data_IF_146063016620
#
_entry.id   IF_146063016620
#
_cell.length_a   1.000
_cell.length_b   1.000
_cell.length_c   1.000
_cell.angle_alpha   90.00
_cell.angle_beta   90.00
_cell.angle_gamma   90.00
#
_symmetry.space_group_name_H-M   'P 1'
#
loop_
_entity.id
_entity.type
_entity.pdbx_description
1 polymer ?
#
# COMPACT_ATOMS: atom_id res chain seq x y z
N UNK A 1 -22.36 -27.77 15.44
CA UNK A 1 -21.54 -26.70 15.62
C UNK A 1 -20.68 -26.52 15.97
N UNK A 2 -19.64 -27.31 15.01
CA UNK A 2 -17.94 -27.06 15.61
C UNK A 2 -17.70 -25.84 15.21
N UNK A 3 -16.98 -25.51 17.05
CA UNK A 3 -15.63 -24.27 17.40
C UNK A 3 -14.19 -24.66 16.24
N UNK A 4 -14.69 -24.12 14.88
CA UNK A 4 -12.91 -23.90 14.51
C UNK A 4 -12.38 -23.31 15.61
N UNK A 5 -11.44 -24.11 16.09
CA UNK A 5 -10.26 -23.07 16.67
C UNK A 5 -9.69 -22.50 15.64
N UNK A 6 -10.09 -21.05 15.74
CA UNK A 6 -9.47 -19.69 15.08
C UNK A 6 -7.77 -20.31 15.14
N UNK A 7 -7.44 -20.69 14.27
CA UNK A 7 -5.30 -20.60 14.03
C UNK A 7 -5.34 -19.11 14.59
N UNK A 8 -4.42 -18.92 15.49
CA UNK A 8 -3.73 -17.14 15.24
C UNK A 8 -3.31 -17.26 14.09
N UNK A 9 -3.09 -17.09 12.97
CA UNK A 9 -2.10 -17.12 12.18
C UNK A 9 -2.03 -15.31 12.04
N UNK A 10 -0.68 -14.60 12.22
CA UNK A 10 -0.12 -13.74 12.32
C UNK A 10 -0.13 -12.98 10.60
N UNK A 11 -0.35 -11.93 10.90
CA UNK A 11 0.00 -11.25 9.06
C UNK A 11 1.83 -12.08 8.63
N UNK A 12 2.26 -11.93 9.68
CA UNK A 12 4.01 -12.16 8.83
C UNK A 12 4.11 -13.26 8.82
N UNK A 13 3.65 -14.34 9.02
CA UNK A 13 3.42 -16.12 8.96
C UNK A 13 2.91 -16.48 7.46
N UNK A 14 1.69 -15.91 6.88
CA UNK A 14 1.28 -16.40 5.35
C UNK A 14 1.99 -15.64 3.89
N UNK A 15 2.85 -15.17 4.25
CA UNK A 15 3.41 -14.34 2.93
C UNK A 15 4.98 -14.34 2.34
N UNK A 16 5.19 -15.49 2.36
CA UNK A 16 6.31 -15.53 1.41
C UNK A 16 5.97 -15.29 -0.12
N UNK A 17 6.54 -14.41 -0.26
CA UNK A 17 6.36 -14.12 -1.81
C UNK A 17 4.82 -12.68 -2.05
N UNK A 18 4.79 -11.48 -0.84
CA UNK A 18 4.05 -10.70 -1.56
C UNK A 18 4.23 -9.20 -1.13
N UNK A 19 3.51 -8.38 -1.81
CA UNK A 19 4.18 -6.95 -1.97
C UNK A 19 2.61 -6.45 -1.48
N UNK A 20 2.47 -5.41 -0.29
CA UNK A 20 1.13 -4.80 -0.07
C UNK A 20 1.06 -3.80 -1.06
N UNK A 21 0.40 -3.12 -1.96
CA UNK A 21 -0.22 -2.20 -2.49
C UNK A 21 -0.86 -1.18 -2.07
N UNK A 22 -1.84 -1.46 -0.70
CA UNK A 22 -2.92 -0.84 -0.15
C UNK A 22 -3.02 -1.40 1.32
N UNK A 23 -3.15 -0.32 2.00
CA UNK A 23 -3.42 -0.18 3.43
C UNK A 23 -4.83 0.20 3.70
N UNK A 24 -5.63 0.02 4.59
CA UNK A 24 -7.07 0.42 5.04
C UNK A 24 -7.29 0.47 6.32
N UNK A 25 -7.79 0.99 7.48
CA UNK A 25 -8.23 0.81 8.84
C UNK A 25 -9.19 1.13 8.80
N UNK A 26 -9.77 0.70 9.81
CA UNK A 26 -11.53 0.96 10.13
C UNK A 26 -11.41 0.87 11.89
N UNK A 27 -12.54 1.13 12.97
CA UNK A 27 -12.69 0.87 14.32
C UNK A 27 -11.81 -0.43 14.64
N UNK A 28 -11.68 -1.52 13.80
CA UNK A 28 -11.87 -2.73 14.27
C UNK A 28 -10.63 -3.30 13.81
N UNK A 29 -10.38 -3.05 12.12
CA UNK A 29 -9.71 -3.62 11.66
C UNK A 29 -8.26 -3.43 10.77
N UNK A 30 -7.32 -3.74 10.40
CA UNK A 30 -6.41 -3.58 9.10
C UNK A 30 -6.95 -3.95 7.85
N UNK A 31 -7.22 -3.75 6.84
CA UNK A 31 -7.47 -4.44 5.63
C UNK A 31 -6.09 -4.01 4.40
N UNK A 32 -5.40 -5.42 4.05
CA UNK A 32 -4.53 -5.16 2.88
C UNK A 32 -4.91 -6.06 1.99
N UNK A 33 -4.34 -5.09 0.46
CA UNK A 33 -4.28 -5.54 -0.46
C UNK A 33 -3.15 -5.92 -0.56
N UNK A 34 -2.91 -7.16 -1.17
CA UNK A 34 -1.63 -8.05 -1.42
C UNK A 34 -1.56 -8.73 -2.63
N UNK A 35 -0.82 -8.33 -3.78
CA UNK A 35 0.09 -8.85 -4.41
C UNK A 35 0.62 -9.96 -4.52
N UNK A 36 0.09 -11.38 -4.81
CA UNK A 36 1.56 -12.43 -5.01
C UNK A 36 2.27 -12.56 -6.01
N UNK A 37 3.54 -12.90 -6.48
CA UNK A 37 4.58 -12.65 -7.24
C UNK A 37 4.50 -13.62 -8.26
N UNK A 38 3.81 -14.70 -7.93
CA UNK A 38 4.25 -16.03 -7.88
C UNK A 38 3.09 -16.36 -8.87
N UNK A 39 1.88 -16.58 -8.32
CA UNK A 39 0.39 -16.92 -8.68
C UNK A 39 -0.13 -15.68 -9.47
N UNK A 40 0.28 -14.42 -8.87
CA UNK A 40 -0.09 -13.10 -10.17
C UNK A 40 -1.55 -13.18 -9.41
N UNK A 41 -2.01 -13.70 -8.17
CA UNK A 41 -2.99 -13.02 -7.75
C UNK A 41 -3.24 -11.83 -7.05
N UNK A 42 -4.60 -10.99 -6.53
CA UNK A 42 -4.72 -10.20 -5.71
C UNK A 42 -5.54 -10.49 -4.32
N UNK A 43 -4.92 -10.49 -3.19
CA UNK A 43 -5.59 -11.10 -2.29
C UNK A 43 -6.00 -10.31 -1.11
N UNK A 44 -7.31 -9.90 -0.68
CA UNK A 44 -7.22 -8.89 0.61
C UNK A 44 -7.54 -10.17 1.70
N UNK A 45 -6.84 -9.12 2.47
CA UNK A 45 -6.36 -9.94 4.11
C UNK A 45 -6.72 -8.40 4.90
N UNK A 46 -7.89 -9.13 5.73
CA UNK A 46 -8.44 -8.34 7.15
C UNK A 46 -7.87 -9.15 8.30
N UNK A 47 -6.95 -8.33 9.11
CA UNK A 47 -6.66 -8.51 10.61
C UNK A 47 -7.15 -7.78 11.45
N UNK A 48 -7.47 -8.26 12.67
CA UNK A 48 -8.13 -6.98 13.91
C UNK A 48 -6.43 -6.23 13.84
N UNK A 49 -6.25 -5.51 14.91
CA UNK A 49 -5.75 -4.29 15.22
C UNK A 49 -4.15 -4.88 15.89
N UNK A 50 -4.23 -6.39 16.08
CA UNK A 50 -3.27 -6.90 16.93
C UNK A 50 -2.31 -7.74 15.79
N UNK A 51 -2.63 -7.67 14.09
CA UNK A 51 -2.51 -8.55 12.78
C UNK A 51 -2.44 -9.50 13.07
N UNK A 52 -3.46 -10.36 14.04
CA UNK A 52 -3.95 -11.60 13.75
C UNK A 52 -5.12 -11.38 12.55
N UNK A 53 -4.78 -12.53 11.32
CA UNK A 53 -6.04 -12.78 10.04
C UNK A 53 -7.30 -13.23 10.84
N UNK A 54 -8.24 -12.43 10.30
CA UNK A 54 -9.58 -12.81 10.59
C UNK A 54 -10.08 -13.22 9.16
N UNK A 55 -9.59 -12.88 7.94
CA UNK A 55 -10.51 -13.30 6.97
C UNK A 55 -8.91 -13.08 5.42
N UNK A 56 -9.28 -13.64 4.84
CA UNK A 56 -8.39 -13.59 3.52
C UNK A 56 -8.90 -14.16 2.28
N UNK A 57 -9.00 -13.40 1.22
CA UNK A 57 -9.87 -13.95 0.14
C UNK A 57 -8.90 -13.78 -1.48
N UNK A 58 -9.27 -13.89 -2.69
CA UNK A 58 -8.96 -13.80 -3.34
C UNK A 58 -9.73 -12.80 -4.38
N UNK A 59 -9.29 -11.56 -4.59
CA UNK A 59 -10.03 -10.58 -4.75
C UNK A 59 -10.03 -10.11 -6.82
N UNK A 60 -8.68 -10.94 -7.07
CA UNK A 60 -8.40 -10.75 -8.62
C UNK A 60 -7.31 -12.07 -8.91
N UNK A 61 -8.25 -12.58 -10.28
CA UNK A 61 -7.39 -13.84 -10.45
C UNK A 61 -6.53 -13.23 -12.16
N UNK A 62 -5.26 -14.02 -12.43
CA UNK A 62 -4.20 -13.50 -13.36
C UNK A 62 -4.47 -13.41 -14.53
N UNK A 63 -5.87 -13.97 -14.74
CA UNK A 63 -6.56 -13.56 -16.12
C UNK A 63 -6.75 -12.10 -16.73
N UNK A 64 -7.07 -11.14 -15.81
CA UNK A 64 -7.31 -9.99 -16.12
C UNK A 64 -6.22 -9.11 -16.54
N UNK A 65 -5.14 -9.04 -15.87
CA UNK A 65 -4.18 -8.12 -16.06
C UNK A 65 -2.64 -8.71 -15.88
N UNK A 66 -1.91 -8.12 -16.22
CA UNK A 66 -0.11 -8.14 -15.97
C UNK A 66 0.34 -7.67 -15.72
N UNK A 67 0.05 -6.06 -14.88
CA UNK A 67 0.64 -5.18 -14.24
C UNK A 67 0.33 -4.42 -12.98
N UNK A 68 -0.03 -5.00 -11.90
CA UNK A 68 0.15 -4.60 -10.55
C UNK A 68 0.66 -3.27 -10.05
N UNK A 69 1.79 -3.29 -10.95
CA UNK A 69 2.94 -2.93 -10.10
C UNK A 69 2.47 -1.17 -9.79
N UNK A 70 1.47 -0.65 -10.75
CA UNK A 70 1.14 0.93 -10.76
C UNK A 70 -0.18 1.25 -10.19
N UNK A 71 -0.42 0.48 -9.20
CA UNK A 71 -2.09 0.53 -8.95
C UNK A 71 -2.02 1.08 -7.99
N UNK A 72 -2.80 2.75 -7.88
CA UNK A 72 -3.15 3.05 -6.70
C UNK A 72 -5.10 3.05 -6.29
N UNK A 73 -4.99 2.35 -5.03
CA UNK A 73 -5.81 1.65 -4.57
C UNK A 73 -7.08 3.02 -3.61
N UNK A 74 -7.96 3.20 -3.91
CA UNK A 74 -8.96 3.82 -3.03
C UNK A 74 -9.63 3.13 -1.85
N UNK A 75 -9.85 3.95 -0.64
CA UNK A 75 -11.09 3.34 -0.28
C UNK A 75 -11.67 1.77 -0.59
N UNK A 76 -12.59 0.52 -0.14
CA UNK A 76 -12.98 0.01 -0.85
C UNK A 76 -14.52 0.67 -0.25
N UNK A 77 -15.40 -0.07 -1.36
CA UNK A 77 -17.08 0.18 -0.79
C UNK A 77 -17.78 -1.07 -0.77
N UNK A 78 -19.16 -1.04 -0.08
CA UNK A 78 -20.14 -2.12 -0.25
C UNK A 78 -20.89 -1.79 -1.22
N UNK A 79 -21.10 -2.48 -2.32
CA UNK A 79 -22.55 -1.98 -3.55
C UNK A 79 -23.49 -2.84 -2.68
N UNK A 80 -24.38 -2.05 -2.07
CA UNK A 80 -25.61 -2.87 -1.41
C UNK A 80 -26.65 -3.13 -2.22
N UNK A 81 -26.64 -2.69 -3.11
CA UNK A 81 -27.80 -3.43 -4.06
C UNK A 81 -27.29 -5.30 -4.89
N UNK A 82 -26.31 -5.50 -4.23
CA UNK A 82 -25.63 -6.78 -4.33
C UNK A 82 -24.68 -7.49 -3.80
N UNK A 83 -24.72 -6.32 -2.80
CA UNK A 83 -23.70 -7.65 -1.49
C UNK A 83 -22.34 -7.67 -1.72
N UNK A 84 -21.87 -6.41 -2.98
CA UNK A 84 -20.20 -7.26 -3.35
C UNK A 84 -19.68 -5.70 -2.71
N UNK A 85 -18.58 -6.12 -2.70
CA UNK A 85 -17.36 -5.24 -2.43
C UNK A 85 -16.73 -5.22 -3.68
N UNK A 86 -16.43 -3.39 -3.39
CA UNK A 86 -16.13 -2.74 -5.13
C UNK A 86 -14.67 -2.49 -4.81
N UNK A 87 -13.69 -3.36 -5.15
CA UNK A 87 -12.36 -2.17 -4.96
C UNK A 87 -12.14 -1.63 -5.88
N UNK A 88 -11.72 -0.44 -6.08
CA UNK A 88 -11.62 0.64 -7.23
C UNK A 88 -10.30 1.36 -6.82
N UNK A 89 -9.86 2.35 -8.25
CA UNK A 89 -8.46 2.91 -7.93
C UNK A 89 -7.93 3.70 -8.88
N UNK A 90 -6.72 3.63 -9.47
CA UNK A 90 -6.28 4.41 -10.63
C UNK A 90 -4.81 3.44 -11.22
N UNK A 91 -4.77 2.91 -11.95
CA UNK A 91 -3.62 2.32 -12.43
C UNK A 91 -3.04 3.31 -13.95
N UNK A 92 -1.78 2.94 -13.50
CA UNK A 92 -1.05 3.94 -14.47
C UNK A 92 -0.28 2.75 -15.55
N UNK A 93 -0.57 3.08 -17.20
CA UNK A 93 -0.42 2.12 -18.06
C UNK A 93 1.31 2.38 -18.50
N UNK A 94 1.59 0.92 -19.35
CA UNK A 94 3.43 1.20 -19.98
C UNK A 94 3.37 2.39 -20.26
N UNK A 95 2.51 2.64 -21.51
CA UNK A 95 2.72 4.24 -22.18
C UNK A 95 2.39 5.31 -21.38
N UNK A 96 2.37 5.42 -20.04
CA UNK A 96 2.09 6.46 -19.47
C UNK A 96 0.60 6.79 -19.07
N UNK A 97 -0.45 6.51 -19.55
CA UNK A 97 -1.50 7.09 -19.73
C UNK A 97 -2.27 6.47 -18.18
N UNK A 98 -3.36 6.93 -17.46
CA UNK A 98 -3.28 6.86 -16.32
C UNK A 98 -5.09 6.26 -16.51
N UNK A 99 -5.72 4.99 -15.87
CA UNK A 99 -7.19 5.02 -15.99
C UNK A 99 -7.89 4.42 -14.77
N UNK A 100 -8.82 4.59 -14.36
CA UNK A 100 -9.71 4.10 -13.63
C UNK A 100 -10.06 2.78 -13.63
N UNK A 101 -9.97 1.76 -12.75
CA UNK A 101 -10.24 0.34 -12.46
C UNK A 101 -11.09 -0.12 -11.43
N UNK A 102 -11.73 -0.76 -11.65
CA UNK A 102 -12.68 -1.53 -10.65
C UNK A 102 -12.94 -3.07 -10.42
N UNK A 103 -12.81 -3.54 -9.94
CA UNK A 103 -12.51 -4.68 -9.36
C UNK A 103 -14.10 -5.54 -8.58
N UNK A 104 -14.74 -5.79 -9.43
CA UNK A 104 -16.05 -6.05 -8.48
C UNK A 104 -16.47 -7.96 -9.02
N UNK A 105 -16.84 -8.54 -7.99
CA UNK A 105 -16.78 -10.24 -8.26
C UNK A 105 -15.79 -10.62 -8.89
N UNK A 106 -14.85 -10.59 -8.59
CA UNK A 106 -13.58 -11.03 -9.15
C UNK A 106 -12.78 -10.92 -10.52
N UNK A 107 -14.04 -10.15 -11.10
CA UNK A 107 -13.48 -9.26 -12.23
C UNK A 107 -13.27 -7.79 -12.41
N UNK A 108 -11.56 -7.79 -13.32
CA UNK A 108 -11.02 -6.25 -13.30
C UNK A 108 -11.79 -5.93 -14.37
N UNK A 109 -12.22 -4.68 -13.85
CA UNK A 109 -12.36 -3.41 -15.82
C UNK A 109 -11.82 -2.28 -15.51
N UNK A 110 -11.41 -1.66 -16.89
CA UNK A 110 -11.40 -0.25 -16.90
C UNK A 110 -12.21 0.62 -16.92
N UNK A 111 -12.69 1.38 -16.13
CA UNK A 111 -14.06 2.64 -16.15
C UNK A 111 -13.46 3.62 -16.85
N UNK A 112 -12.67 4.77 -16.78
CA UNK A 112 -12.39 6.10 -17.37
C UNK A 112 -11.45 6.39 -17.43
N UNK A 113 -10.56 7.14 -18.31
CA UNK A 113 -9.55 7.91 -18.43
C UNK A 113 -9.61 9.21 -17.63
N UNK A 114 -7.72 9.38 -16.82
CA UNK A 114 -7.96 10.05 -15.98
C UNK A 114 -6.67 10.80 -16.52
N UNK A 115 -6.88 12.33 -16.60
CA UNK A 115 -5.87 13.44 -17.09
C UNK A 115 -4.73 12.86 -15.43
N UNK A 116 -3.20 12.80 -15.87
CA UNK A 116 -1.95 12.75 -14.53
C UNK A 116 -2.62 13.12 -13.75
N UNK A 117 -2.76 12.36 -12.34
CA UNK A 117 -3.11 12.92 -11.02
C UNK A 117 -1.55 13.00 -10.47
N UNK A 118 -1.48 14.14 -10.58
CA UNK A 118 0.18 14.97 -9.94
C UNK A 118 -0.80 15.53 -8.91
N UNK A 119 -0.53 15.05 -7.57
CA UNK A 119 -0.79 16.57 -6.75
C UNK A 119 0.53 17.85 -6.95
N UNK A 120 0.09 18.42 -7.05
CA UNK A 120 0.84 19.72 -7.21
C UNK A 120 1.68 19.83 -5.83
N UNK A 121 2.92 19.19 -5.74
CA UNK A 121 3.76 19.09 -4.82
C UNK A 121 5.22 20.06 -5.04
N UNK A 122 4.70 20.52 -6.15
CA UNK A 122 5.92 21.55 -7.19
C UNK A 122 6.17 23.09 -6.22
N UNK A 123 5.32 23.10 -5.34
CA UNK A 123 4.97 24.51 -4.38
C UNK A 123 5.43 23.78 -3.11
N UNK A 124 5.94 22.55 -2.94
CA UNK A 124 6.46 22.28 -1.56
C UNK A 124 8.37 21.94 -1.74
N UNK A 125 8.92 23.08 -1.52
CA UNK A 125 10.83 23.18 -1.95
C UNK A 125 11.33 22.31 -0.97
N UNK A 126 10.74 21.83 0.64
CA UNK A 126 11.09 20.94 1.41
C UNK A 126 11.57 19.60 1.02
N UNK A 127 10.07 19.00 -0.42
CA UNK A 127 10.32 17.99 -0.33
C UNK A 127 10.71 18.10 -1.91
N UNK A 128 11.78 18.83 -2.44
CA UNK A 128 12.03 18.46 -4.35
C UNK A 128 12.88 17.38 -4.77
N UNK A 129 13.63 17.15 -3.93
CA UNK A 129 14.58 15.86 -4.21
C UNK A 129 13.89 14.63 -3.89
N UNK A 130 12.17 14.42 -3.34
CA UNK A 130 11.80 13.42 -2.96
C UNK A 130 10.56 12.80 -4.37
N UNK A 131 11.17 11.47 -4.72
CA UNK A 131 9.98 11.59 -5.53
C UNK A 131 8.63 10.68 -4.90
N UNK A 132 7.87 11.63 -5.02
CA UNK A 132 6.59 10.69 -4.37
C UNK A 132 5.93 9.95 -4.86
N UNK A 133 5.83 8.46 -4.29
CA UNK A 133 4.80 7.83 -4.94
C UNK A 133 3.20 7.60 -4.27
N UNK A 134 3.72 7.63 -2.94
CA UNK A 134 1.87 7.58 -2.56
C UNK A 134 1.99 8.59 -0.95
N UNK A 135 0.91 9.05 -1.09
CA UNK A 135 0.70 10.17 0.19
C UNK A 135 -1.03 10.45 0.62
N UNK A 136 -1.23 10.83 1.57
CA UNK A 136 -2.75 11.35 2.46
C UNK A 136 -2.49 12.88 2.87
N UNK A 137 -3.22 13.54 2.55
CA UNK A 137 -3.38 15.19 3.26
C UNK A 137 -4.58 15.21 4.21
N UNK A 138 -4.22 15.25 5.09
CA UNK A 138 -4.94 15.33 6.30
C UNK A 138 -4.95 16.30 6.85
N UNK A 139 -5.89 17.62 7.28
CA UNK A 139 -5.69 19.41 7.20
C UNK A 139 -4.17 19.58 6.98
N UNK A 140 -3.81 20.36 7.33
CA UNK A 140 -2.64 21.02 6.94
C UNK A 140 -1.32 19.62 7.11
N UNK A 141 -1.22 18.96 7.26
CA UNK A 141 -0.24 17.92 7.39
C UNK A 141 -0.20 16.82 6.14
N UNK A 142 0.52 16.72 5.30
CA UNK A 142 0.87 15.70 3.88
C UNK A 142 1.66 14.90 4.51
N UNK A 143 0.83 13.40 4.55
CA UNK A 143 1.76 12.29 5.09
C UNK A 143 2.40 11.63 3.65
N UNK A 144 3.63 11.62 3.40
CA UNK A 144 4.06 10.85 2.06
C UNK A 144 4.67 9.92 2.14
N UNK A 145 4.85 8.90 1.58
CA UNK A 145 6.24 7.71 1.05
C UNK A 145 7.02 8.41 -0.04
N UNK A 146 7.77 7.67 -0.13
CA UNK A 146 8.77 8.65 -1.41
C UNK A 146 9.94 7.74 -1.91
N UNK A 147 10.53 8.23 -2.67
CA UNK A 147 12.05 7.85 -2.83
C UNK A 147 13.08 8.94 -2.84
N UNK A 148 14.20 9.25 -1.91
CA UNK A 148 14.91 10.47 -1.69
C UNK A 148 15.98 10.17 -2.94
N UNK A 149 16.05 10.58 -3.56
CA UNK A 149 17.03 10.92 -4.96
C UNK A 149 18.37 11.21 -4.29
N UNK A 150 18.55 12.30 -3.66
CA UNK A 150 19.87 12.91 -2.88
C UNK A 150 20.52 11.71 -2.22
N UNK A 151 19.96 10.85 -1.21
CA UNK A 151 20.18 9.52 -0.46
C UNK A 151 20.09 8.23 -1.03
N UNK A 152 19.37 8.37 -2.16
CA UNK A 152 18.83 7.07 -2.54
C UNK A 152 18.11 5.84 -1.34
N UNK A 153 17.25 6.60 -1.00
CA UNK A 153 16.64 5.86 -0.21
C UNK A 153 15.40 5.93 -0.08
N UNK A 154 14.38 4.82 0.15
CA UNK A 154 13.00 4.94 0.87
C UNK A 154 12.87 6.15 1.64
N UNK A 155 11.45 6.78 1.86
CA UNK A 155 11.61 7.59 3.27
C UNK A 155 9.79 7.68 3.40
N UNK A 156 9.72 7.76 4.44
CA UNK A 156 8.33 8.72 4.92
C UNK A 156 8.40 9.94 5.40
N UNK A 157 7.98 10.88 5.42
CA UNK A 157 7.87 12.31 5.87
C UNK A 157 6.69 12.75 6.03
N UNK A 158 6.19 13.61 7.25
CA UNK A 158 5.15 14.58 7.15
C UNK A 158 5.74 15.78 7.06
N UNK A 159 4.73 16.36 6.41
CA UNK A 159 5.17 17.72 5.56
C UNK A 159 3.43 18.83 6.71
N UNK A 160 4.57 19.84 6.86
CA UNK A 160 3.56 21.02 7.41
C UNK A 160 3.39 21.44 6.00
N UNK A 161 2.15 21.79 5.61
CA UNK A 161 1.82 22.38 3.96
C UNK A 161 2.23 24.16 4.42
N UNK A 162 1.26 24.26 5.00
CA UNK A 162 1.39 25.99 5.59
C UNK A 162 2.79 26.44 5.87
N UNK A 163 3.65 25.60 6.76
CA UNK A 163 4.98 26.05 6.83
C UNK A 163 6.02 25.95 5.82
N UNK A 164 5.58 24.92 5.12
CA UNK A 164 6.41 24.13 4.02
C UNK A 164 7.76 23.68 4.69
N UNK A 165 7.67 22.99 5.48
CA UNK A 165 8.47 22.37 6.54
C UNK A 165 8.30 20.45 6.17
N UNK A 166 9.27 20.09 6.61
CA UNK A 166 9.38 18.53 6.87
C UNK A 166 9.36 18.60 8.81
N UNK A 167 8.61 18.26 9.02
CA UNK A 167 8.49 17.76 10.72
C UNK A 167 8.70 17.18 11.15
N UNK A 168 8.83 15.74 10.38
CA UNK A 168 9.05 14.43 10.25
C UNK A 168 9.87 13.58 9.13
N UNK A 169 10.69 13.15 9.37
CA UNK A 169 11.56 12.21 8.24
C UNK A 169 11.89 10.61 8.75
N UNK A 170 11.56 9.56 8.32
CA UNK A 170 12.23 8.76 8.88
C UNK A 170 12.68 7.83 7.45
N UNK A 171 13.85 7.54 7.29
CA UNK A 171 15.08 6.72 6.14
C UNK A 171 14.40 5.08 6.46
N UNK A 172 14.17 4.18 5.43
CA UNK A 172 14.28 3.13 5.80
C UNK A 172 15.72 2.30 4.55
N UNK A 173 16.10 1.65 5.97
CA UNK A 173 17.57 0.71 5.13
C UNK A 173 17.54 -0.11 6.01
N UNK A 174 17.94 -1.32 5.69
CA UNK A 174 18.34 -3.01 5.89
C UNK A 174 19.61 -3.45 5.58
N UNK A 175 20.53 -3.62 5.77
CA UNK A 175 21.77 -4.88 5.91
C UNK A 175 21.51 -5.53 4.55
N UNK A 176 21.00 -6.07 4.02
CA UNK A 176 20.15 -7.11 3.74
C UNK A 176 19.28 -7.29 2.55
N UNK A 177 18.97 -6.04 2.54
CA UNK A 177 17.94 -6.21 0.87
C UNK A 177 17.47 -4.80 1.16
N UNK A 178 15.91 -4.48 0.18
CA UNK A 178 15.84 -3.10 -0.30
C UNK A 178 14.77 -2.93 -0.21
N UNK A 179 14.30 -1.97 0.95
CA UNK A 179 12.69 -2.03 0.94
C UNK A 179 12.33 -0.77 -0.35
N UNK A 180 10.98 -1.22 -0.74
CA UNK A 180 10.55 -0.48 -1.86
C UNK A 180 8.67 -0.27 -0.69
N UNK A 181 8.29 0.96 -0.77
CA UNK A 181 6.85 1.50 -0.08
C UNK A 181 6.25 1.74 -1.58
N UNK A 182 5.19 1.51 -1.18
CA UNK A 182 3.69 1.21 -2.37
C UNK A 182 2.88 2.36 -1.40
N UNK A 183 2.25 2.36 -0.45
CA UNK A 183 1.07 2.99 0.20
C UNK A 183 1.30 3.36 2.03
N UNK A 184 0.67 4.15 2.00
CA UNK A 184 0.69 4.77 3.70
C UNK A 184 -1.06 5.25 4.07
N UNK A 185 -1.11 4.65 5.13
CA UNK A 185 -2.46 5.03 5.93
C UNK A 185 -2.64 5.49 7.10
N UNK A 186 -3.60 6.06 7.15
CA UNK A 186 -3.43 6.77 8.99
C UNK A 186 -5.12 6.46 9.69
N UNK A 187 -5.10 5.66 10.68
CA UNK A 187 -5.79 5.17 11.01
C UNK A 187 -5.95 6.25 12.01
N UNK A 188 -7.10 6.27 12.00
CA UNK A 188 -7.47 7.61 12.60
C UNK A 188 -8.78 7.22 14.20
N UNK A 189 -8.51 5.70 14.58
CA UNK A 189 -8.99 5.52 16.12
C UNK A 189 -7.76 5.42 16.96
N UNK A 190 -6.79 4.73 16.29
CA UNK A 190 -5.54 4.58 17.25
C UNK A 190 -4.36 5.24 16.91
N UNK A 191 -4.80 6.39 16.02
CA UNK A 191 -3.92 7.82 15.99
C UNK A 191 -2.38 7.07 15.36
N UNK A 192 -2.49 5.68 14.66
CA UNK A 192 -1.21 4.85 13.95
C UNK A 192 -1.10 5.46 12.45
N UNK A 193 0.12 6.01 11.99
CA UNK A 193 0.22 5.80 10.60
C UNK A 193 0.67 4.41 9.72
N UNK A 194 0.31 4.02 9.02
CA UNK A 194 0.40 2.53 8.60
C UNK A 194 1.19 2.69 7.18
N UNK A 195 2.18 1.76 7.49
CA UNK A 195 3.10 2.48 6.03
C UNK A 195 3.55 0.72 5.18
N UNK A 196 3.75 0.62 3.98
CA UNK A 196 3.14 -1.26 3.60
C UNK A 196 4.22 -0.85 2.37
N UNK A 197 4.62 -1.67 1.46
CA UNK A 197 5.35 -2.21 0.47
C UNK A 197 5.80 -3.76 0.61
N UNK A 198 7.16 -3.73 0.36
CA UNK A 198 7.86 -5.09 0.35
C UNK A 198 9.09 -4.73 0.60
N UNK A 199 9.93 -6.11 0.48
CA UNK A 199 11.45 -5.66 0.91
C UNK A 199 11.96 -6.81 -0.18
N UNK A 200 12.99 -6.87 -1.09
CA UNK A 200 13.94 -7.99 -1.48
C UNK A 200 15.13 -7.77 -0.87
N UNK A 201 14.87 -9.30 -0.13
CA UNK A 201 16.40 -9.48 0.10
C UNK A 201 17.26 -10.26 -0.80
N UNK A 202 18.59 -10.19 -0.11
CA UNK A 202 20.00 -9.97 -1.26
C UNK A 202 20.80 -10.66 0.09
N UNK A 203 21.51 -11.77 -0.86
CA UNK A 203 22.73 -12.70 0.37
C UNK A 203 24.02 -11.98 0.36
N UNK A 204 25.26 -12.14 1.34
CA UNK A 204 26.51 -11.27 1.27
C UNK A 204 27.23 -11.35 -0.18
N UNK A 205 26.56 -11.85 -1.01
CA UNK A 205 27.61 -11.78 -2.69
C UNK A 205 26.17 -11.16 -3.29
N UNK A 206 25.32 -10.05 -2.91
CA UNK A 206 24.51 -9.12 -3.76
C UNK A 206 23.58 -10.17 -4.27
N UNK A 207 23.27 -11.29 -4.21
CA UNK A 207 22.49 -12.09 -5.03
C UNK A 207 21.10 -12.17 -4.56
N UNK A 208 19.73 -11.96 -5.24
CA UNK A 208 18.93 -11.62 -4.82
C UNK A 208 18.09 -13.17 -3.86
N UNK A 209 17.45 -13.49 -3.15
CA UNK A 209 17.46 -14.53 -2.00
C UNK A 209 15.52 -14.85 -2.29
N UNK A 210 14.64 -13.45 -2.08
CA UNK A 210 13.54 -13.45 -1.93
C UNK A 210 13.00 -12.14 -2.02
N UNK A 211 11.27 -11.97 -2.18
CA UNK A 211 10.88 -11.06 -1.95
C UNK A 211 9.84 -11.26 -0.76
N UNK A 212 9.37 -9.95 0.29
CA UNK A 212 8.21 -10.52 1.57
C UNK A 212 7.97 -9.15 1.48
N UNK A 213 6.47 -9.01 1.54
CA UNK A 213 6.24 -7.89 2.43
C UNK A 213 6.72 -6.73 3.24
N UNK A 214 6.41 -6.13 3.51
CA UNK A 214 7.31 -4.66 4.37
C UNK A 214 5.94 -3.73 4.93
N UNK A 215 5.92 -3.98 6.17
CA UNK A 215 4.49 -3.44 6.98
C UNK A 215 5.36 -2.69 8.54
N UNK A 216 5.20 -1.43 8.29
CA UNK A 216 5.69 -0.68 9.59
C UNK A 216 4.41 0.42 9.93
N UNK A 217 4.28 0.40 11.24
CA UNK A 217 3.23 1.22 11.85
C UNK A 217 4.15 2.60 13.03
N UNK A 218 3.74 3.78 12.92
CA UNK A 218 4.08 5.12 13.44
C UNK A 218 3.21 5.58 14.37
N UNK A 219 3.93 5.98 15.41
CA UNK A 219 2.47 6.84 16.44
C UNK A 219 2.12 8.29 15.76
N UNK A 220 1.08 8.26 15.26
CA UNK A 220 1.13 9.82 14.93
C UNK A 220 1.09 10.72 15.95
N UNK A 221 2.31 11.63 15.75
CA UNK A 221 3.21 12.79 17.01
C UNK A 221 1.57 14.60 16.38
#
# INVERSE_FOLDING_TARGET
MEIINKQYIKLNTITDIMEYLFIYSDKNNYYFITYNLESKELFLIVTDKELCIDYLDVIVKPNDFDNFKNMLFFKPYLDVSNDTTIYKGIITLENGNHKKFEIKDLMFSYTDDVDEIKPSFSLLPCIANIKVKAHIQKKNHLYLIGHDEKYNEEVFIIVNIELMKIQYLHSFYTDFGYITLNTVNIDAYENKILVGGKIDEYDDKDNYVTTKPYFQMFLNV
#
